data_IF_365888813319
#
_entry.id   IF_365888813319
#
_cell.length_a   1.000
_cell.length_b   1.000
_cell.length_c   1.000
_cell.angle_alpha   90.00
_cell.angle_beta   90.00
_cell.angle_gamma   90.00
#
_symmetry.space_group_name_H-M   'P 1'
#
loop_
_entity.id
_entity.type
_entity.pdbx_description
1 polymer ?
#
# COMPACT_ATOMS: atom_id res chain seq x y z
N UNK A 1 14.83 4.64 35.81
CA UNK A 1 14.03 3.63 35.91
C UNK A 1 12.92 4.23 36.60
N UNK A 2 11.78 3.72 35.05
CA UNK A 2 10.19 4.27 35.63
C UNK A 2 9.28 3.19 36.02
N UNK A 3 9.10 3.48 37.22
CA UNK A 3 8.08 2.91 38.47
C UNK A 3 6.94 2.60 38.48
N UNK A 4 6.50 1.67 37.67
CA UNK A 4 5.34 1.09 36.91
C UNK A 4 4.52 0.32 38.23
N UNK A 5 3.90 0.81 38.79
CA UNK A 5 3.03 0.13 40.42
C UNK A 5 2.33 -1.02 39.55
N UNK A 6 1.92 -2.03 41.00
CA UNK A 6 2.03 -3.27 40.77
C UNK A 6 1.56 -4.10 39.77
N UNK A 7 0.89 -3.95 39.25
CA UNK A 7 -0.07 -4.54 38.32
C UNK A 7 -1.25 -4.22 36.64
N UNK A 8 -0.11 -3.39 36.12
CA UNK A 8 -0.44 -3.23 34.78
C UNK A 8 0.45 -4.06 33.44
N UNK A 9 -0.42 -4.99 32.93
CA UNK A 9 0.37 -5.41 31.87
C UNK A 9 0.66 -4.26 30.44
N UNK A 10 1.14 -3.87 29.82
CA UNK A 10 1.37 -3.04 28.77
C UNK A 10 1.00 -3.77 27.18
N UNK A 11 0.06 -3.46 26.86
CA UNK A 11 -0.58 -4.07 25.37
C UNK A 11 0.16 -3.12 24.44
N UNK A 12 1.16 -3.88 23.46
CA UNK A 12 1.63 -3.61 22.27
C UNK A 12 1.10 -4.61 21.63
N UNK A 13 1.49 -3.95 19.62
CA UNK A 13 1.63 -5.07 18.59
C UNK A 13 2.59 -5.54 18.24
N UNK A 14 2.91 -6.70 17.96
CA UNK A 14 4.35 -7.55 17.61
C UNK A 14 4.00 -7.76 16.48
N UNK A 15 4.48 -6.91 15.71
CA UNK A 15 4.88 -7.10 14.46
C UNK A 15 5.43 -8.11 13.82
N UNK A 16 5.03 -9.22 13.18
CA UNK A 16 5.78 -10.46 12.92
C UNK A 16 6.79 -10.35 11.42
N UNK A 17 6.47 -9.19 10.94
CA UNK A 17 7.17 -8.60 10.11
C UNK A 17 8.60 -7.88 10.15
N UNK A 18 8.49 -7.35 11.53
CA UNK A 18 10.10 -6.32 11.79
C UNK A 18 10.33 -7.79 12.77
N UNK A 19 9.89 -8.79 13.85
CA UNK A 19 10.22 -9.41 14.68
C UNK A 19 10.39 -8.44 15.83
N UNK A 20 9.80 -7.56 15.83
CA UNK A 20 9.71 -6.66 16.90
C UNK A 20 8.16 -6.33 17.77
N UNK A 21 8.03 -5.83 18.91
CA UNK A 21 6.78 -5.84 19.86
C UNK A 21 6.96 -3.83 19.71
N UNK A 22 5.41 -2.83 19.62
CA UNK A 22 5.99 -2.19 18.98
C UNK A 22 5.15 -1.38 20.46
N UNK A 23 5.56 -0.50 21.09
CA UNK A 23 4.85 0.18 22.10
C UNK A 23 4.61 1.45 22.12
N UNK A 24 3.50 2.12 22.28
CA UNK A 24 3.38 3.41 22.18
C UNK A 24 3.93 3.81 23.75
N UNK A 25 4.51 4.71 23.83
CA UNK A 25 5.04 5.50 24.67
C UNK A 25 4.46 7.18 25.23
N UNK A 26 3.67 7.20 25.72
CA UNK A 26 2.98 8.25 26.13
C UNK A 26 3.49 9.38 26.21
N UNK A 27 4.32 8.92 27.46
CA UNK A 27 5.42 9.86 28.34
C UNK A 27 6.56 11.01 27.37
N UNK A 28 7.22 9.90 26.57
CA UNK A 28 8.07 10.42 25.68
C UNK A 28 7.67 10.51 24.43
N UNK A 29 5.87 10.82 24.44
CA UNK A 29 4.91 10.60 22.90
C UNK A 29 5.55 9.63 21.43
N UNK A 30 6.15 8.67 21.78
CA UNK A 30 6.90 7.95 21.06
C UNK A 30 6.66 6.67 20.69
N UNK A 31 6.35 5.73 19.47
CA UNK A 31 6.66 4.71 19.44
C UNK A 31 7.84 4.16 19.57
N UNK A 32 7.60 3.18 20.44
CA UNK A 32 9.11 2.22 20.95
C UNK A 32 9.26 0.80 19.94
N UNK A 33 10.39 0.34 19.48
CA UNK A 33 10.35 -0.86 19.03
C UNK A 33 10.71 -1.76 20.07
N UNK A 34 10.74 -2.99 20.36
CA UNK A 34 11.77 -3.77 21.39
C UNK A 34 11.86 -5.42 20.53
N UNK A 35 12.55 -5.80 20.59
CA UNK A 35 13.05 -7.42 20.22
C UNK A 35 12.72 -8.13 21.17
N UNK A 36 12.53 -9.73 21.12
CA UNK A 36 11.55 -10.16 22.02
C UNK A 36 12.78 -10.89 22.91
N UNK A 37 12.29 -10.36 24.65
CA UNK A 37 13.46 -10.84 25.31
C UNK A 37 13.78 -9.35 25.65
N UNK A 38 13.97 -8.30 24.81
CA UNK A 38 14.37 -6.96 25.54
C UNK A 38 13.67 -6.05 26.42
N UNK A 39 14.77 -5.72 27.18
CA UNK A 39 14.37 -5.08 28.61
C UNK A 39 14.97 -3.93 28.50
N UNK A 40 13.86 -2.54 29.13
CA UNK A 40 14.68 -1.14 28.95
C UNK A 40 13.46 -0.27 28.21
N UNK A 41 14.26 0.43 27.41
CA UNK A 41 13.53 1.96 26.87
C UNK A 41 13.50 1.54 25.51
N UNK A 42 14.14 0.38 24.66
CA UNK A 42 13.84 0.36 23.34
C UNK A 42 14.33 1.17 22.67
N UNK A 43 14.17 0.66 21.64
CA UNK A 43 14.50 1.40 19.92
C UNK A 43 13.44 2.46 19.82
N UNK A 44 13.17 4.16 19.83
CA UNK A 44 12.41 4.82 19.31
C UNK A 44 12.38 4.95 17.62
N UNK A 45 11.24 4.73 17.27
CA UNK A 45 11.00 4.35 16.01
C UNK A 45 10.05 5.73 15.33
N UNK A 46 9.13 6.22 16.06
CA UNK A 46 8.73 7.47 15.93
C UNK A 46 8.33 8.50 17.44
N UNK A 47 8.23 9.69 16.91
CA UNK A 47 7.68 10.56 17.96
C UNK A 47 7.10 12.02 17.40
N UNK A 48 6.05 12.56 18.54
CA UNK A 48 4.98 13.39 18.34
C UNK A 48 3.78 12.92 17.49
N UNK A 49 3.32 12.17 18.33
CA UNK A 49 2.24 11.14 17.85
C UNK A 49 0.90 12.04 18.77
N UNK A 50 1.19 13.12 19.65
CA UNK A 50 -0.03 13.39 20.66
C UNK A 50 -0.06 14.56 19.21
N UNK A 51 -1.05 14.45 18.90
CA UNK A 51 -1.87 16.03 18.34
C UNK A 51 -1.88 17.03 19.28
N UNK A 52 -0.83 18.85 19.19
CA UNK A 52 -1.08 19.43 20.48
C UNK A 52 -2.38 19.67 20.68
N UNK A 53 -3.23 19.27 21.50
CA UNK A 53 -4.51 19.97 22.22
C UNK A 53 -5.84 20.66 21.39
N UNK A 54 -6.95 19.69 21.01
CA UNK A 54 -8.26 20.21 21.05
C UNK A 54 -8.70 18.77 20.37
N UNK A 55 -10.21 18.70 21.21
CA UNK A 55 -10.78 17.81 21.16
C UNK A 55 -11.69 17.20 20.23
N UNK A 56 -10.74 17.08 18.95
CA UNK A 56 -11.37 15.90 17.63
C UNK A 56 -10.29 14.71 18.07
N UNK A 57 -10.44 13.87 18.56
CA UNK A 57 -9.79 12.61 18.87
C UNK A 57 -9.41 11.94 17.10
N UNK A 58 -8.49 12.16 16.28
CA UNK A 58 -7.98 11.53 15.36
C UNK A 58 -7.36 10.75 15.49
N UNK A 59 -8.42 9.07 15.44
CA UNK A 59 -7.58 7.51 15.75
C UNK A 59 -6.66 7.64 14.19
N UNK A 60 -5.60 8.12 14.47
CA UNK A 60 -4.26 7.72 13.25
C UNK A 60 -4.64 6.24 13.30
N UNK A 61 -4.92 5.48 12.28
CA UNK A 61 -4.36 4.19 11.86
C UNK A 61 -2.57 3.57 11.92
N UNK A 62 -2.22 3.87 12.65
CA UNK A 62 -0.43 3.17 12.83
C UNK A 62 -0.59 1.92 12.32
N UNK A 63 -0.68 1.32 10.64
CA UNK A 63 -0.05 0.76 9.93
C UNK A 63 1.63 0.43 10.73
N UNK A 64 1.92 -0.45 11.28
CA UNK A 64 3.20 -1.07 11.46
C UNK A 64 3.37 -2.29 10.28
N UNK A 65 3.65 -1.49 9.27
CA UNK A 65 4.24 -2.91 7.83
C UNK A 65 6.13 -2.58 8.07
N UNK A 66 6.59 -3.50 7.53
CA UNK A 66 7.86 -3.49 7.55
C UNK A 66 8.04 -2.27 6.13
N UNK A 67 8.48 -0.85 6.76
CA UNK A 67 9.41 -0.15 5.60
C UNK A 67 10.19 -1.13 4.57
N UNK A 68 10.84 -2.20 4.62
CA UNK A 68 10.80 -3.24 3.49
C UNK A 68 10.00 -3.24 2.16
N UNK A 69 8.87 -2.66 2.24
CA UNK A 69 8.29 -2.51 0.77
C UNK A 69 9.52 -1.44 0.00
N UNK A 70 10.43 -2.23 -0.20
CA UNK A 70 11.45 -1.91 -1.39
C UNK A 70 10.77 -2.73 -2.71
N UNK A 71 9.23 -3.05 -2.61
CA UNK A 71 8.57 -4.01 -3.59
C UNK A 71 7.00 -3.62 -3.05
N UNK A 72 6.88 -2.16 -3.55
CA UNK A 72 5.43 -1.91 -3.79
C UNK A 72 4.37 -1.18 -4.77
N UNK A 73 3.71 -0.70 -4.39
CA UNK A 73 2.83 0.64 -5.30
C UNK A 73 2.43 1.32 -4.49
N UNK A 74 2.74 2.97 -4.68
CA UNK A 74 2.52 3.97 -4.26
C UNK A 74 1.40 4.87 -5.21
N UNK A 75 0.94 5.61 -4.18
CA UNK A 75 -0.19 6.66 -5.37
C UNK A 75 0.19 7.93 -5.18
N UNK A 76 -0.08 9.16 -6.13
CA UNK A 76 -0.04 10.58 -5.58
C UNK A 76 -1.66 11.33 -5.07
N UNK A 77 -2.39 10.34 -5.19
CA UNK A 77 -3.73 10.57 -3.92
C UNK A 77 -4.44 9.38 -3.97
N UNK A 78 -5.71 9.24 -3.38
CA UNK A 78 -6.10 8.47 -3.07
C UNK A 78 -7.93 9.15 -3.11
N UNK A 79 -8.26 9.93 -4.19
CA UNK A 79 -9.60 10.16 -4.59
C UNK A 79 -9.21 10.71 -5.93
N UNK A 80 -10.51 10.78 -6.81
CA UNK A 80 -10.53 11.49 -7.85
C UNK A 80 -12.38 12.21 -8.24
N UNK A 81 -12.33 13.31 -8.18
CA UNK A 81 -13.79 14.07 -8.26
C UNK A 81 -14.17 12.96 -9.74
N UNK A 82 -15.04 12.78 -10.16
CA UNK A 82 -16.46 12.22 -11.50
C UNK A 82 -16.40 13.59 -12.39
N UNK A 83 -16.83 14.57 -11.36
CA UNK A 83 -17.05 16.05 -12.72
C UNK A 83 -15.86 16.61 -13.05
N UNK A 84 -14.87 17.04 -12.06
CA UNK A 84 -13.35 17.05 -12.68
C UNK A 84 -12.97 16.24 -13.21
N UNK A 85 -12.50 15.19 -13.58
CA UNK A 85 -11.93 13.88 -13.45
C UNK A 85 -10.42 13.97 -12.97
N UNK A 86 -9.15 13.61 -13.33
CA UNK A 86 -8.11 13.14 -12.96
C UNK A 86 -7.00 12.57 -13.04
N UNK A 87 -5.76 12.12 -12.88
CA UNK A 87 -4.93 11.23 -12.80
C UNK A 87 -4.62 10.75 -11.75
N UNK A 88 -4.75 9.16 -11.41
CA UNK A 88 -3.84 8.85 -10.16
C UNK A 88 -2.60 8.38 -10.62
N UNK A 89 -1.73 9.05 -10.45
CA UNK A 89 0.02 8.30 -10.62
C UNK A 89 0.35 6.88 -9.86
N UNK A 90 0.39 6.23 -9.80
CA UNK A 90 1.03 4.72 -9.29
C UNK A 90 2.71 4.36 -9.64
N UNK A 91 3.48 5.00 -8.61
CA UNK A 91 4.55 4.60 -8.53
C UNK A 91 4.90 3.29 -8.10
N UNK A 92 5.17 2.35 -9.05
CA UNK A 92 5.73 0.91 -9.11
C UNK A 92 7.24 1.28 -8.24
N UNK A 93 7.68 0.37 -6.88
CA UNK A 93 9.63 0.43 -6.80
C UNK A 93 9.50 -0.80 -6.05
N UNK A 94 10.26 -1.97 -6.81
CA UNK A 94 10.71 -3.51 -6.56
C UNK A 94 11.83 -3.76 -6.49
N UNK A 95 12.57 -2.35 -6.39
CA UNK A 95 14.18 -2.57 -6.11
C UNK A 95 15.61 -2.75 -7.37
N UNK A 96 16.26 -2.36 -7.46
CA UNK A 96 17.39 -2.46 -8.91
C UNK A 96 17.04 -4.29 -9.01
N UNK A 97 17.21 -5.51 -7.99
CA UNK A 97 17.49 -6.62 -8.12
C UNK A 97 16.63 -6.97 -9.43
N UNK A 98 15.64 -6.19 -9.43
CA UNK A 98 14.44 -6.51 -10.41
C UNK A 98 14.11 -5.35 -11.69
N UNK A 99 15.47 -4.69 -11.74
CA UNK A 99 15.60 -3.80 -12.81
C UNK A 99 15.30 -4.37 -13.86
N UNK A 100 14.53 -3.77 -14.93
CA UNK A 100 14.49 -4.53 -16.46
C UNK A 100 13.65 -5.09 -16.83
N UNK A 101 13.04 -6.10 -15.31
CA UNK A 101 12.01 -7.14 -15.25
C UNK A 101 10.89 -6.73 -16.13
N UNK A 102 9.85 -7.18 -16.63
CA UNK A 102 7.82 -7.01 -16.88
C UNK A 102 7.37 -6.75 -15.96
N UNK A 103 6.80 -5.67 -15.61
CA UNK A 103 5.27 -5.57 -14.85
C UNK A 103 3.83 -5.39 -15.32
N UNK A 104 2.92 -6.20 -15.36
CA UNK A 104 1.85 -5.63 -15.79
C UNK A 104 1.43 -5.64 -14.22
N UNK A 105 0.41 -4.39 -14.05
CA UNK A 105 -0.51 -3.73 -13.46
C UNK A 105 -1.91 -4.14 -13.99
N UNK A 106 -2.94 -4.18 -13.05
CA UNK A 106 -4.49 -4.19 -13.42
C UNK A 106 -4.68 -3.45 -12.15
N UNK A 107 -6.47 -3.21 -12.37
CA UNK A 107 -7.10 -2.65 -11.20
C UNK A 107 -8.69 -3.71 -11.29
N UNK A 108 -9.38 -3.55 -9.56
CA UNK A 108 -10.67 -4.26 -9.54
C UNK A 108 -11.58 -2.75 -8.99
N UNK A 109 -12.99 -3.35 -9.40
CA UNK A 109 -14.11 -2.85 -8.86
C UNK A 109 -14.48 -3.47 -7.59
N UNK A 110 -14.81 -4.80 -7.71
CA UNK A 110 -14.84 -5.60 -6.69
C UNK A 110 -14.39 -6.08 -5.66
N UNK A 111 -13.14 -5.12 -5.43
CA UNK A 111 -12.54 -5.04 -4.04
C UNK A 111 -11.12 -5.99 -4.56
N UNK A 112 -10.20 -6.43 -3.55
CA UNK A 112 -9.11 -6.71 -3.59
C UNK A 112 -8.63 -8.17 -2.71
N UNK A 113 -9.92 -8.66 -1.87
CA UNK A 113 -9.82 -9.77 -1.42
C UNK A 113 -10.93 -10.62 -1.88
N UNK A 114 -10.67 -12.41 -2.28
CA UNK A 114 -9.02 -12.77 -1.62
C UNK A 114 -8.18 -12.65 -2.11
N UNK A 115 -8.51 -12.21 -4.00
CA UNK A 115 -7.35 -12.03 -4.68
C UNK A 115 -7.14 -13.30 -5.24
N UNK A 116 -6.08 -13.48 -5.49
CA UNK A 116 -5.54 -14.89 -6.72
C UNK A 116 -4.36 -15.57 -6.70
N UNK A 117 -4.38 -16.81 -6.58
CA UNK A 117 -2.50 -16.78 -6.58
C UNK A 117 -1.84 -16.85 -8.31
N UNK A 118 -1.09 -16.42 -8.10
CA UNK A 118 -0.36 -17.03 -9.94
C UNK A 118 1.25 -16.56 -9.38
N UNK A 119 1.82 -17.98 -10.17
CA UNK A 119 3.12 -18.35 -9.56
C UNK A 119 3.49 -18.38 -8.20
N UNK A 120 2.52 -19.05 -7.41
CA UNK A 120 2.73 -19.09 -6.05
C UNK A 120 2.90 -17.59 -5.54
N UNK A 121 2.66 -16.38 -5.97
CA UNK A 121 2.45 -15.37 -4.83
C UNK A 121 1.01 -15.20 -4.82
N UNK A 122 0.28 -14.31 -4.47
CA UNK A 122 -1.25 -13.72 -3.95
C UNK A 122 -1.15 -12.36 -4.51
N UNK A 123 -1.60 -12.54 -5.75
CA UNK A 123 -2.55 -10.73 -6.45
C UNK A 123 -3.70 -10.50 -5.20
N UNK A 124 -3.30 -9.21 -4.70
CA UNK A 124 -4.42 -8.79 -4.34
C UNK A 124 -5.47 -8.18 -5.13
N UNK A 125 -5.85 -8.66 -6.29
CA UNK A 125 -6.95 -8.40 -6.75
C UNK A 125 -8.07 -9.10 -7.40
N UNK A 126 -9.36 -8.80 -7.26
CA UNK A 126 -10.28 -9.75 -7.78
C UNK A 126 -10.45 -9.74 -9.20
N UNK A 127 -10.48 -10.81 -9.64
CA UNK A 127 -10.63 -11.02 -11.65
C UNK A 127 -12.25 -10.60 -12.46
N UNK A 128 -11.98 -9.60 -11.66
CA UNK A 128 -13.52 -8.24 -12.66
C UNK A 128 -13.61 -7.93 -14.18
N UNK A 129 -14.32 -7.37 -14.49
CA UNK A 129 -14.61 -7.09 -15.51
C UNK A 129 -13.48 -5.61 -15.83
N UNK A 130 -12.95 -4.83 -15.59
CA UNK A 130 -11.83 -4.11 -14.92
C UNK A 130 -10.58 -4.54 -15.04
N UNK A 131 -10.16 -5.73 -14.44
CA UNK A 131 -9.10 -6.65 -14.32
C UNK A 131 -9.06 -7.32 -15.76
N UNK A 132 -10.02 -8.03 -16.46
CA UNK A 132 -10.08 -8.45 -17.80
C UNK A 132 -9.79 -7.44 -18.64
N UNK A 133 -10.68 -6.18 -18.23
CA UNK A 133 -10.23 -4.74 -19.40
C UNK A 133 -8.75 -4.62 -19.53
N UNK A 134 -8.17 -4.41 -18.15
CA UNK A 134 -7.07 -4.19 -18.74
C UNK A 134 -5.60 -5.41 -19.24
N UNK A 135 -5.90 -6.49 -18.99
CA UNK A 135 -5.46 -7.57 -19.34
C UNK A 135 -5.81 -7.80 -20.52
N UNK A 136 -6.44 -7.71 -21.49
CA UNK A 136 -7.15 -7.52 -22.50
C UNK A 136 -6.40 -6.54 -23.72
N UNK A 137 -6.73 -5.13 -23.31
CA UNK A 137 -6.08 -3.96 -24.03
C UNK A 137 -5.10 -3.11 -22.80
N UNK A 138 -3.69 -3.70 -22.78
CA UNK A 138 -3.04 -2.90 -22.36
C UNK A 138 -2.24 -1.60 -22.76
N UNK A 139 -2.09 -0.47 -22.11
CA UNK A 139 -1.59 0.83 -21.89
C UNK A 139 -2.88 1.52 -22.94
N UNK A 140 -4.18 1.24 -22.37
CA UNK A 140 -5.35 1.93 -22.79
C UNK A 140 -6.09 2.72 -21.39
N UNK A 141 -6.94 3.45 -22.12
CA UNK A 141 -7.93 4.14 -20.96
C UNK A 141 -8.92 3.37 -20.17
N UNK A 142 -8.92 3.64 -18.97
CA UNK A 142 -8.65 4.44 -18.08
C UNK A 142 -7.09 3.83 -17.52
N UNK A 143 -6.34 3.35 -17.85
CA UNK A 143 -5.05 2.41 -17.27
C UNK A 143 -4.00 2.64 -18.32
N UNK A 144 -3.26 3.56 -18.27
CA UNK A 144 -1.81 3.95 -19.26
C UNK A 144 -0.51 3.29 -18.73
N UNK A 145 0.00 3.14 -19.35
CA UNK A 145 1.57 2.54 -18.80
C UNK A 145 1.15 1.43 -17.73
N UNK A 146 0.11 0.32 -17.75
CA UNK A 146 0.19 -0.71 -17.05
C UNK A 146 0.85 -2.12 -18.19
N UNK A 147 1.51 -1.85 -18.96
CA UNK A 147 2.41 -2.87 -19.13
C UNK A 147 3.76 -3.10 -19.92
N UNK A 148 4.71 -2.91 -19.13
CA UNK A 148 6.18 -2.71 -19.95
C UNK A 148 7.27 -3.38 -19.08
N UNK A 149 8.49 -2.63 -19.60
CA UNK A 149 9.59 -2.90 -18.31
C UNK A 149 9.56 -2.33 -17.23
N UNK A 150 10.47 -2.39 -16.45
CA UNK A 150 10.22 -1.64 -14.93
C UNK A 150 12.39 -0.92 -15.53
N UNK A 151 12.80 0.21 -14.60
CA UNK A 151 14.09 0.75 -15.46
C UNK A 151 14.55 0.06 -14.71
N UNK A 152 16.27 0.56 -14.89
CA UNK A 152 17.40 0.09 -14.15
C UNK A 152 17.28 0.27 -12.73
N UNK A 153 16.27 0.66 -12.20
CA UNK A 153 16.18 0.78 -10.73
C UNK A 153 15.08 0.26 -10.17
N UNK A 154 14.42 -1.04 -10.69
CA UNK A 154 13.01 -2.09 -10.77
C UNK A 154 12.17 -0.59 -10.49
N UNK A 155 11.99 0.89 -11.03
CA UNK A 155 10.59 1.69 -10.90
C UNK A 155 9.90 1.66 -12.08
N UNK A 156 8.57 2.22 -12.05
CA UNK A 156 7.97 2.51 -13.10
C UNK A 156 6.50 3.19 -12.48
N UNK A 157 5.56 4.21 -13.41
CA UNK A 157 5.15 4.45 -13.26
C UNK A 157 3.70 4.61 -13.99
N UNK A 158 2.71 4.14 -13.53
CA UNK A 158 1.31 3.40 -14.06
C UNK A 158 0.16 4.69 -13.66
N UNK A 159 -0.83 5.12 -14.93
CA UNK A 159 -1.31 5.86 -14.81
C UNK A 159 -3.26 5.79 -14.73
N UNK A 160 -3.57 5.86 -13.54
CA UNK A 160 -5.07 5.45 -13.68
C UNK A 160 -5.81 6.65 -14.41
N UNK A 161 -6.48 6.97 -15.15
CA UNK A 161 -6.88 8.07 -15.81
C UNK A 161 -8.26 8.03 -15.58
N UNK A 162 -9.15 9.38 -14.86
CA UNK A 162 -10.87 9.41 -15.09
C UNK A 162 -10.95 10.51 -15.96
N UNK A 163 -11.91 10.56 -17.15
CA UNK A 163 -12.05 11.28 -17.54
C UNK A 163 -13.04 12.75 -16.82
N UNK A 164 -13.10 13.82 -17.09
CA UNK A 164 -14.01 14.66 -16.53
C UNK A 164 -15.68 14.53 -16.74
N UNK A 165 -16.59 14.59 -16.34
CA UNK A 165 -17.87 14.11 -16.62
C UNK A 165 -18.20 12.49 -16.66
N UNK A 166 -17.69 11.65 -15.63
CA UNK A 166 -17.40 10.31 -15.61
C UNK A 166 -19.28 10.47 -14.88
N UNK A 167 -19.80 9.28 -14.81
CA UNK A 167 -21.07 8.89 -14.52
C UNK A 167 -20.96 9.25 -12.76
N UNK A 168 -21.88 9.47 -12.57
CA UNK A 168 -21.94 10.12 -11.31
C UNK A 168 -22.75 8.34 -10.22
N UNK A 169 -22.76 7.32 -10.95
CA UNK A 169 -23.53 6.08 -10.44
C UNK A 169 -21.79 5.38 -9.99
N UNK A 170 -20.73 6.17 -10.29
CA UNK A 170 -19.30 5.55 -9.97
C UNK A 170 -19.27 5.98 -8.55
N UNK A 171 -20.06 7.05 -7.76
CA UNK A 171 -19.44 7.54 -6.85
C UNK A 171 -19.47 6.02 -5.85
N UNK A 172 -18.66 6.41 -4.50
CA UNK A 172 -18.43 5.95 -3.54
C UNK A 172 -17.98 4.49 -3.75
N UNK A 173 -17.31 4.39 -5.09
CA UNK A 173 -16.89 2.96 -5.17
C UNK A 173 -15.28 3.28 -5.29
N UNK A 174 -14.64 1.83 -4.73
CA UNK A 174 -12.89 2.28 -4.20
C UNK A 174 -12.48 1.40 -5.07
N UNK A 175 -11.75 1.71 -6.22
CA UNK A 175 -10.51 0.74 -6.81
C UNK A 175 -9.53 0.28 -6.45
N UNK A 176 -9.40 -0.75 -6.86
CA UNK A 176 -8.05 -1.47 -6.01
C UNK A 176 -6.93 -1.60 -7.19
N UNK A 177 -5.70 -0.97 -7.01
CA UNK A 177 -4.76 -1.45 -8.41
C UNK A 177 -3.59 -1.86 -7.34
N UNK A 178 -2.72 -3.04 -8.25
CA UNK A 178 -1.74 -3.85 -8.11
C UNK A 178 -0.84 -4.65 -9.40
N UNK A 179 0.39 -4.42 -9.10
CA UNK A 179 1.41 -5.23 -10.50
C UNK A 179 1.81 -6.85 -9.85
N UNK A 180 1.82 -7.34 -10.68
CA UNK A 180 2.69 -8.63 -10.66
C UNK A 180 4.06 -8.47 -11.91
N UNK A 181 5.23 -9.01 -10.97
CA UNK A 181 6.51 -8.66 -12.00
C UNK A 181 6.82 -9.88 -12.09
N UNK A 182 6.95 -10.29 -13.63
CA UNK A 182 7.87 -11.12 -14.64
C UNK A 182 8.94 -10.75 -14.25
N UNK A 183 9.71 -11.80 -13.88
CA UNK A 183 11.11 -11.80 -13.97
C UNK A 183 11.86 -12.61 -15.04
N UNK A 184 13.26 -12.52 -15.74
CA UNK A 184 14.12 -13.15 -16.84
C UNK A 184 13.58 -14.58 -17.08
N UNK A 185 13.21 -15.43 -16.02
CA UNK A 185 13.01 -16.67 -15.98
C UNK A 185 11.15 -16.76 -16.63
N UNK A 186 10.65 -15.67 -16.55
CA UNK A 186 8.86 -15.94 -16.70
C UNK A 186 8.19 -16.69 -15.54
N UNK A 187 8.94 -16.44 -14.14
CA UNK A 187 8.46 -16.30 -13.32
C UNK A 187 7.75 -15.09 -12.58
N UNK A 188 6.93 -15.32 -11.86
CA UNK A 188 6.73 -14.02 -10.75
C UNK A 188 7.37 -13.79 -10.05
N UNK A 189 7.91 -13.04 -10.07
CA UNK A 189 9.39 -12.64 -9.26
C UNK A 189 8.51 -11.89 -7.64
N UNK A 190 8.03 -10.66 -8.17
CA UNK A 190 7.41 -9.88 -7.20
C UNK A 190 5.75 -9.75 -7.15
N UNK A 191 4.74 -9.22 -6.16
CA UNK A 191 3.19 -8.56 -6.56
C UNK A 191 3.87 -7.35 -5.49
N UNK A 192 2.67 -6.38 -5.61
CA UNK A 192 2.41 -5.25 -5.11
C UNK A 192 1.47 -5.40 -4.11
N UNK A 193 1.22 -4.63 -3.01
CA UNK A 193 0.55 -4.51 -2.25
C UNK A 193 -0.81 -3.77 -3.44
N UNK A 194 -2.20 -4.15 -3.07
CA UNK A 194 -3.56 -2.59 -3.80
C UNK A 194 -3.03 -1.65 -3.21
N UNK A 195 -3.56 -0.64 -4.26
CA UNK A 195 -3.33 0.62 -3.88
C UNK A 195 -4.81 1.18 -4.32
N UNK A 196 -5.59 2.26 -3.25
CA UNK A 196 -6.77 2.22 -2.97
C UNK A 196 -7.20 3.41 -4.43
N UNK A 197 -7.86 3.91 -4.96
CA UNK A 197 -9.12 5.01 -5.07
C UNK A 197 -10.11 5.15 -4.94
N UNK A 198 -10.76 5.89 -4.19
CA UNK A 198 -12.52 6.45 -4.04
C UNK A 198 -12.50 7.50 -5.31
N UNK A 199 -13.67 7.21 -6.24
CA UNK A 199 -14.44 8.09 -7.27
C UNK A 199 -15.60 9.28 -6.37
N UNK A 200 -15.32 10.35 -6.44
CA UNK A 200 -15.82 11.18 -5.22
C UNK A 200 -17.26 11.84 -6.47
N UNK A 201 -18.20 12.54 -6.19
CA UNK A 201 -18.42 13.72 -6.50
C UNK A 201 -17.94 15.23 -7.44
#
# INVERSE_FOLDING_TARGET
MQYFGQHRIVGGVYSRVRGRAVIHDSVADALRAYAPGESGGGTIIATGLSASASSGEQASLIEISSSNYLTGMSSTTSSISLSAGGTQALAIDVGPALGGAVYFAAGSFSGWTPGFSLGGKNVPLNMDAYFTFALTYPNQLPLLNNFANLDPQGQATVAFQLPAGSAPSLAGIVLHHAAAIIGPLLTVDAVTNAVPVELVL
#
